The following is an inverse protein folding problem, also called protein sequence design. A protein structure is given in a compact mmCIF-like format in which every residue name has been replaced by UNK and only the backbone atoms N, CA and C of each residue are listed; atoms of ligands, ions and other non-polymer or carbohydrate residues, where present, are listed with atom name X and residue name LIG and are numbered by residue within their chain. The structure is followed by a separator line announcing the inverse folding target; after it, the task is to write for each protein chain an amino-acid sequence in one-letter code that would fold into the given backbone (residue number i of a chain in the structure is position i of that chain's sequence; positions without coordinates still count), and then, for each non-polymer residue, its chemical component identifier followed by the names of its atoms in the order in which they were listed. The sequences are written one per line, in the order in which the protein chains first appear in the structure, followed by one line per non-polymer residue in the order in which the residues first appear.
data_IF_586978138559
#
_entry.id   IF_586978138559
#
_cell.length_a   1.000
_cell.length_b   1.000
_cell.length_c   1.000
_cell.angle_alpha   90.00
_cell.angle_beta   90.00
_cell.angle_gamma   90.00
#
_symmetry.space_group_name_H-M   'P 1'
#
loop_
_entity.id
_entity.type
_entity.pdbx_description
1 polymer ?
#
# COMPACT_ATOMS: atom_id res chain seq x y z
N UNK A 1 -3.62 1.14 19.88
CA UNK A 1 -2.99 1.52 18.71
C UNK A 1 -3.34 0.68 17.15
N UNK A 2 -3.39 0.82 16.30
CA UNK A 2 -3.62 0.79 14.87
C UNK A 2 -2.15 0.69 14.64
N UNK A 3 -2.28 -0.45 14.10
CA UNK A 3 -0.70 -0.62 13.24
C UNK A 3 -1.42 -1.09 11.67
N UNK A 4 -1.02 0.10 10.40
CA UNK A 4 -1.58 -0.15 9.06
C UNK A 4 0.07 -0.34 8.66
N UNK A 5 -0.02 -1.75 7.62
CA UNK A 5 0.91 -2.36 6.80
C UNK A 5 -0.11 -1.93 5.47
N UNK A 6 0.75 -0.74 4.16
CA UNK A 6 0.49 -1.23 3.28
C UNK A 6 1.44 -1.42 2.09
N UNK A 7 0.75 -2.93 1.35
CA UNK A 7 1.55 -3.59 0.50
C UNK A 7 1.07 -3.26 -1.21
N UNK A 8 1.85 -2.64 -1.79
CA UNK A 8 1.48 -2.13 -3.18
C UNK A 8 2.18 -3.14 -3.90
N UNK A 9 1.09 -3.90 -4.48
CA UNK A 9 1.43 -5.24 -5.71
C UNK A 9 0.62 -5.58 -6.03
N UNK A 10 -0.56 -5.90 -5.63
CA UNK A 10 -1.86 -6.35 -5.84
C UNK A 10 -2.14 -7.28 -6.66
N UNK A 11 -2.24 -7.43 -7.81
CA UNK A 11 -2.48 -8.97 -8.73
C UNK A 11 -1.13 -8.87 -9.77
N UNK A 12 -0.32 -8.07 -9.59
CA UNK A 12 1.24 -8.34 -10.05
C UNK A 12 1.58 -9.77 -9.67
N UNK A 13 2.67 -10.11 -11.03
CA UNK A 13 3.55 -11.32 -10.69
C UNK A 13 5.05 -11.20 -10.92
N UNK A 14 5.78 -11.54 -10.28
CA UNK A 14 7.54 -11.74 -10.93
C UNK A 14 7.57 -12.58 -11.99
N UNK A 15 8.62 -12.06 -12.70
CA UNK A 15 9.23 -13.36 -14.17
C UNK A 15 10.39 -13.02 -14.03
N UNK A 16 11.17 -13.82 -15.05
CA UNK A 16 12.71 -13.80 -15.22
C UNK A 16 13.52 -12.18 -15.68
N UNK A 17 12.28 -11.72 -16.24
CA UNK A 17 12.57 -10.44 -16.43
C UNK A 17 12.50 -9.04 -15.64
N UNK A 18 11.89 -9.09 -14.03
CA UNK A 18 10.94 -8.33 -13.66
C UNK A 18 9.72 -8.42 -12.92
N UNK A 19 8.95 -7.70 -13.13
CA UNK A 19 7.54 -7.72 -12.95
C UNK A 19 6.50 -7.65 -13.38
N UNK A 20 5.22 -8.38 -13.99
CA UNK A 20 4.46 -8.01 -14.40
C UNK A 20 3.16 -7.28 -14.10
N UNK A 21 2.48 -6.54 -14.21
CA UNK A 21 1.16 -5.90 -13.60
C UNK A 21 0.26 -5.72 -14.20
N UNK A 22 -0.97 -5.50 -14.11
CA UNK A 22 -1.89 -5.51 -14.88
C UNK A 22 -2.87 -4.47 -15.55
N UNK A 23 -2.04 -3.07 -15.17
CA UNK A 23 -1.80 -2.09 -16.13
C UNK A 23 -0.79 -1.40 -16.87
N UNK A 24 0.27 -2.44 -16.95
CA UNK A 24 1.65 -2.81 -17.84
C UNK A 24 2.81 -1.76 -16.69
N UNK A 25 3.98 -1.77 -17.23
CA UNK A 25 4.97 -0.93 -16.98
C UNK A 25 5.03 0.13 -16.00
N UNK A 26 4.13 0.82 -16.00
CA UNK A 26 3.75 2.07 -15.70
C UNK A 26 3.32 1.93 -14.12
N UNK A 27 2.45 0.84 -13.77
CA UNK A 27 1.87 0.16 -12.08
C UNK A 27 3.04 -0.60 -11.76
N UNK A 28 3.61 -1.30 -12.26
CA UNK A 28 4.86 -1.53 -11.56
C UNK A 28 5.91 -0.51 -11.39
N UNK A 29 6.19 -0.05 -12.31
CA UNK A 29 7.12 0.96 -11.78
C UNK A 29 6.41 1.69 -10.29
N UNK A 30 5.19 2.53 -10.25
CA UNK A 30 4.75 2.92 -9.29
C UNK A 30 4.33 2.04 -7.74
N UNK A 31 4.11 0.91 -8.23
CA UNK A 31 4.06 -0.18 -6.62
C UNK A 31 6.02 0.05 -6.65
N UNK A 32 6.78 -0.24 -6.89
CA UNK A 32 7.98 -0.29 -6.16
C UNK A 32 8.41 1.50 -5.71
N UNK A 33 7.63 2.41 -6.49
CA UNK A 33 8.18 3.81 -6.13
C UNK A 33 7.25 3.98 -4.71
N UNK A 34 6.36 3.31 -4.48
CA UNK A 34 5.50 3.39 -3.18
C UNK A 34 6.50 2.36 -2.08
N UNK A 35 6.66 0.83 -2.56
CA UNK A 35 7.39 0.24 -1.77
C UNK A 35 8.97 0.94 -1.23
N UNK A 36 9.40 1.57 -1.96
CA UNK A 36 10.60 2.09 -2.10
C UNK A 36 10.38 3.36 -0.52
N UNK A 37 9.37 3.93 -0.86
CA UNK A 37 9.11 5.53 -0.10
C UNK A 37 8.73 4.33 1.11
N UNK A 38 7.57 3.49 1.41
CA UNK A 38 7.58 3.15 2.29
C UNK A 38 8.43 2.14 3.32
N UNK A 39 8.91 2.21 2.71
CA UNK A 39 10.77 1.10 3.42
C UNK A 39 11.74 2.31 3.80
N UNK A 40 11.59 3.80 3.91
CA UNK A 40 12.23 4.79 4.54
C UNK A 40 11.65 5.88 5.41
N UNK A 41 10.03 5.83 5.04
CA UNK A 41 9.41 6.79 6.17
C UNK A 41 9.15 5.58 7.34
N UNK A 42 8.84 6.46 8.34
CA UNK A 42 8.11 5.96 9.89
C UNK A 42 6.58 5.73 9.16
N UNK A 43 6.58 4.03 9.89
CA UNK A 43 5.16 3.44 10.01
C UNK A 43 3.98 3.93 10.30
N UNK A 44 2.91 4.18 9.83
CA UNK A 44 1.59 4.68 9.95
C UNK A 44 1.35 6.14 9.08
N UNK A 45 1.23 7.33 9.59
CA UNK A 45 0.32 8.21 9.01
C UNK A 45 1.30 8.77 7.84
N UNK A 46 2.92 8.97 7.64
CA UNK A 46 3.44 9.68 6.79
C UNK A 46 3.40 8.59 5.59
N UNK A 47 3.75 7.26 5.57
CA UNK A 47 3.35 6.27 4.76
C UNK A 47 2.02 6.40 4.19
N UNK A 48 0.94 6.76 5.03
CA UNK A 48 -0.29 6.50 4.30
C UNK A 48 -0.38 8.27 3.36
N UNK A 49 0.16 9.35 4.19
CA UNK A 49 0.22 10.38 3.56
C UNK A 49 0.89 10.49 1.98
N UNK A 50 2.33 9.94 1.87
CA UNK A 50 3.05 9.83 0.36
C UNK A 50 2.09 8.71 -0.31
N UNK A 51 1.67 7.37 0.22
CA UNK A 51 0.50 6.76 -0.64
C UNK A 51 -0.81 7.51 -1.30
N UNK A 52 -1.21 8.08 -0.45
CA UNK A 52 -2.62 8.73 -0.79
C UNK A 52 -2.28 10.23 -2.43
N UNK A 53 -0.90 11.00 -1.71
CA UNK A 53 -0.55 11.71 -2.44
C UNK A 53 -0.05 11.27 -4.05
N UNK A 54 0.56 9.92 -3.74
CA UNK A 54 1.49 9.34 -4.89
C UNK A 54 0.13 8.78 -5.64
N UNK A 55 -0.60 8.23 -5.34
CA UNK A 55 -1.53 7.67 -5.96
C UNK A 55 -2.95 8.40 -6.80
N UNK A 56 -2.99 9.86 -6.37
CA UNK A 56 -3.50 10.95 -7.30
C UNK A 56 -2.73 11.37 -8.33
N UNK A 57 -1.55 11.20 -8.35
CA UNK A 57 -0.81 11.64 -9.87
C UNK A 57 0.36 10.87 -10.03
N UNK A 58 0.41 9.53 -9.91
CA UNK A 58 1.20 8.13 -9.95
C UNK A 58 2.11 8.79 -11.13
N UNK A 59 1.96 9.83 -12.24
CA UNK A 59 2.87 9.71 -13.54
C UNK A 59 3.55 11.06 -12.79
N UNK A 60 3.50 12.00 -12.24
CA UNK A 60 3.84 12.90 -11.92
C UNK A 60 4.37 13.46 -10.33
N UNK A 61 3.63 13.32 -9.54
CA UNK A 61 3.31 13.67 -8.49
C UNK A 61 4.91 13.10 -7.40
N UNK A 62 5.37 11.98 -7.50
CA UNK A 62 6.49 11.05 -6.69
C UNK A 62 7.13 12.53 -6.09
N UNK A 63 8.23 13.65 -6.80
CA UNK A 63 8.74 14.39 -6.08
C UNK A 63 8.30 15.15 -5.26
N UNK A 64 7.10 15.63 -5.94
CA UNK A 64 6.05 16.65 -4.72
C UNK A 64 5.94 15.56 -3.45
N UNK A 65 5.22 14.63 -3.76
CA UNK A 65 4.57 13.65 -2.50
C UNK A 65 5.54 13.38 -1.48
N UNK A 66 7.06 12.95 -2.44
CA UNK A 66 8.09 12.93 -1.22
C UNK A 66 8.21 14.21 -0.36
N UNK A 67 8.90 14.94 -0.89
CA UNK A 67 8.46 16.28 -0.10
C UNK A 67 7.87 16.47 0.79
N UNK A 68 6.69 16.44 0.43
CA UNK A 68 5.26 16.47 1.81
C UNK A 68 5.80 15.38 2.72
N UNK A 69 5.56 14.65 2.47
CA UNK A 69 6.03 12.84 3.18
C UNK A 69 7.56 13.14 4.06
N UNK A 70 8.42 13.85 3.79
CA UNK A 70 9.65 14.26 4.18
C UNK A 70 10.52 13.63 3.91
N UNK A 71 10.43 13.38 2.90
CA UNK A 71 11.59 12.17 2.10
C UNK A 71 12.26 12.91 0.92
N UNK A 72 13.56 12.64 0.74
CA UNK A 72 14.30 13.11 -0.73
C UNK A 72 13.72 11.86 -2.14
N UNK A 73 12.98 12.78 -3.21
CA UNK A 73 12.66 12.03 -3.84
C UNK A 73 14.50 11.27 -4.94
N UNK A 74 15.33 11.33 -4.74
CA UNK A 74 16.83 11.02 -4.77
C UNK A 74 16.60 9.37 -3.93
N UNK A 75 16.53 9.34 -2.61
CA UNK A 75 16.17 8.55 -1.51
C UNK A 75 15.20 7.14 -2.22
N UNK A 76 14.34 7.21 -3.35
CA UNK A 76 13.11 6.63 -3.98
C UNK A 76 14.42 6.13 -4.92
N UNK A 77 14.80 7.01 -5.53
CA UNK A 77 15.32 6.69 -7.32
C UNK A 77 16.40 5.62 -6.93
N UNK A 78 17.00 5.92 -5.50
CA UNK A 78 18.04 4.68 -5.04
C UNK A 78 17.89 4.03 -4.84
N UNK A 79 16.69 3.83 -4.26
CA UNK A 79 16.22 2.76 -3.78
C UNK A 79 15.61 1.33 -4.71
N UNK A 80 15.39 2.16 -6.24
CA UNK A 80 14.64 1.66 -7.18
C UNK A 80 16.04 1.04 -7.89
N UNK A 81 16.81 2.04 -8.16
CA UNK A 81 18.28 1.26 -8.47
C UNK A 81 19.09 0.14 -8.27
N UNK A 82 18.83 0.35 -7.08
CA UNK A 82 20.65 -0.28 -5.94
C UNK A 82 19.57 -1.75 -6.43
N UNK A 83 18.67 -2.61 -6.26
CA UNK A 83 17.83 -3.57 -6.32
C UNK A 83 16.98 -3.89 -5.16
N UNK A 84 16.91 -2.92 -4.33
CA UNK A 84 16.25 -2.82 -2.96
C UNK A 84 14.38 -3.12 -3.16
N UNK A 85 14.64 -1.84 -4.56
CA UNK A 85 13.46 -2.31 -4.81
C UNK A 85 12.68 -3.46 -5.05
N UNK A 86 13.61 -4.27 -5.90
CA UNK A 86 13.23 -5.56 -6.78
C UNK A 86 13.03 -6.11 -5.16
N UNK A 87 13.80 -6.50 -4.03
CA UNK A 87 13.23 -7.55 -3.25
C UNK A 87 12.24 -7.27 -2.41
N UNK A 88 11.69 -5.46 -2.30
CA UNK A 88 10.81 -5.27 -1.63
C UNK A 88 9.56 -5.55 -2.58
N UNK A 89 9.39 -5.71 -3.47
CA UNK A 89 8.27 -6.26 -4.76
C UNK A 89 8.28 -7.68 -4.15
N UNK A 90 9.29 -8.08 -4.13
CA UNK A 90 9.39 -10.13 -4.06
C UNK A 90 8.74 -10.14 -2.83
N UNK A 91 8.63 -9.28 -1.75
CA UNK A 91 8.50 -9.76 -0.19
C UNK A 91 6.78 -9.42 -0.68
N UNK A 92 6.53 -8.24 -1.28
CA UNK A 92 5.03 -8.02 -1.39
C UNK A 92 4.34 -8.74 -2.19
N UNK A 93 5.08 -9.54 -3.07
CA UNK A 93 4.34 -10.83 -3.92
C UNK A 93 3.99 -11.97 -2.98
N UNK A 94 5.08 -12.56 -2.00
CA UNK A 94 5.14 -13.64 -1.46
C UNK A 94 3.76 -13.09 0.27
N UNK A 95 4.13 -11.97 0.55
CA UNK A 95 2.54 -11.31 1.30
C UNK A 95 1.35 -11.11 0.63
N UNK A 96 1.59 -11.18 -0.44
CA UNK A 96 0.08 -10.86 -1.41
C UNK A 96 -0.44 -12.42 -1.43
N UNK A 97 0.12 -13.23 -1.73
CA UNK A 97 -0.10 -14.31 -2.10
C UNK A 97 -0.06 -15.35 -1.20
N UNK A 98 0.35 -15.41 -0.01
CA UNK A 98 0.51 -16.07 1.00
C UNK A 98 -1.32 -15.89 1.61
N UNK A 99 -1.81 -14.78 1.57
CA UNK A 99 -3.41 -13.66 1.57
C UNK A 99 -3.93 -15.17 0.48
N UNK A 100 -5.59 -15.29 0.61
CA UNK A 100 -6.38 -15.74 -0.05
C UNK A 100 -7.22 -14.81 -0.58
N UNK A 101 -6.37 -13.92 -1.29
CA UNK A 101 -6.90 -12.79 -1.77
C UNK A 101 -8.13 -12.83 -2.79
N UNK A 102 -8.78 -12.11 -2.36
CA UNK A 102 -9.96 -11.36 -3.46
C UNK A 102 -9.38 -11.43 -4.65
N UNK A 103 -10.24 -11.89 -5.52
CA UNK A 103 -10.20 -11.57 -7.24
C UNK A 103 -10.02 -9.75 -7.37
N UNK A 104 -10.10 -9.50 -6.46
CA UNK A 104 -10.47 -7.79 -6.09
C UNK A 104 -9.25 -7.13 -5.93
N UNK A 105 -8.74 -5.69 -6.11
CA UNK A 105 -8.00 -4.66 -5.26
C UNK A 105 -8.86 -3.39 -5.17
N UNK A 106 -8.62 -3.40 -4.03
CA UNK A 106 -7.84 -3.08 -2.62
C UNK A 106 -8.37 -4.78 -2.16
N UNK A 107 -7.44 -5.49 -1.60
CA UNK A 107 -7.70 -6.31 -0.35
C UNK A 107 -7.34 -5.76 1.09
N UNK A 108 -8.51 -5.83 1.53
CA UNK A 108 -8.15 -5.48 3.26
C UNK A 108 -7.80 -6.67 3.98
N UNK A 109 -7.20 -6.87 5.24
CA UNK A 109 -6.92 -7.64 6.18
C UNK A 109 -7.03 -6.93 7.48
N UNK A 110 -7.55 -7.53 8.56
CA UNK A 110 -7.59 -7.20 9.66
C UNK A 110 -7.46 -8.05 10.76
N UNK A 111 -6.69 -7.92 11.92
CA UNK A 111 -5.76 -8.60 12.61
C UNK A 111 -5.42 -10.32 11.82
N UNK A 112 -4.71 -9.99 10.66
CA UNK A 112 -4.17 -10.92 10.16
C UNK A 112 -5.06 -11.90 9.41
N UNK A 113 -6.36 -12.01 9.40
CA UNK A 113 -7.52 -12.53 9.34
C UNK A 113 -8.44 -11.95 7.98
N UNK A 114 -8.39 -12.30 6.48
CA UNK A 114 -9.41 -11.90 5.55
C UNK A 114 -10.81 -12.52 6.34
N UNK A 115 -11.61 -11.36 6.18
CA UNK A 115 -13.09 -11.69 6.17
C UNK A 115 -13.69 -10.96 5.13
N UNK A 116 -14.93 -11.64 4.47
CA UNK A 116 -15.60 -11.02 3.27
C UNK A 116 -16.31 -9.76 3.34
N UNK A 117 -17.03 -10.04 4.68
CA UNK A 117 -18.18 -8.94 5.41
C UNK A 117 -17.22 -7.69 5.47
N UNK A 118 -16.00 -7.76 6.22
CA UNK A 118 -15.14 -6.78 6.47
C UNK A 118 -14.32 -5.87 5.29
N UNK A 119 -13.97 -7.13 4.18
CA UNK A 119 -14.03 -6.35 2.87
C UNK A 119 -14.73 -5.57 2.13
N UNK A 120 -15.74 -6.13 2.46
CA UNK A 120 -17.09 -5.30 1.63
C UNK A 120 -17.53 -3.92 2.27
N UNK A 121 -17.60 -4.04 4.19
CA UNK A 121 -17.76 -2.88 4.36
C UNK A 121 -16.86 -1.39 4.46
N UNK A 122 -15.50 -2.37 4.25
CA UNK A 122 -14.13 -0.99 4.19
C UNK A 122 -14.10 -0.37 2.92
N UNK A 123 -14.30 -1.40 1.45
CA UNK A 123 -14.41 -0.92 -0.14
C UNK A 123 -15.92 0.19 -0.14
N UNK A 124 -17.35 -0.31 0.62
CA UNK A 124 -18.49 0.13 0.03
C UNK A 124 -18.64 1.87 1.44
N UNK A 125 -17.60 2.09 1.92
CA UNK A 125 -18.12 3.36 2.60
C UNK A 125 -18.23 3.33 3.98
N UNK A 126 -18.10 1.82 4.50
CA UNK A 126 -18.64 1.61 6.15
C UNK A 126 -17.02 1.50 6.74
N UNK A 127 -16.09 2.07 6.33
CA UNK A 127 -15.15 2.29 7.20
C UNK A 127 -14.44 2.41 8.48
N UNK A 128 -15.57 3.05 8.92
CA UNK A 128 -15.32 4.20 10.10
C UNK A 128 -16.01 2.76 11.33
N UNK A 129 -17.84 2.11 10.78
CA UNK A 129 -18.46 1.31 11.58
C UNK A 129 -17.18 0.21 11.79
N UNK A 130 -16.63 -0.36 10.75
CA UNK A 130 -16.01 -1.51 10.63
C UNK A 130 -14.72 -1.02 11.71
N UNK A 131 -14.15 -0.10 11.79
CA UNK A 131 -13.38 0.50 13.28
C UNK A 131 -14.05 0.91 14.14
N UNK A 132 -14.54 0.53 14.32
CA UNK A 132 -15.53 1.24 15.70
C UNK A 132 -15.87 -0.11 16.40
N UNK A 133 -16.06 -1.35 15.52
CA UNK A 133 -16.11 -2.29 15.80
C UNK A 133 -14.91 -3.33 16.19
N UNK A 134 -13.60 -2.75 15.56
CA UNK A 134 -12.40 -3.88 16.17
C UNK A 134 -11.84 -2.35 17.05
N UNK A 135 -11.95 -1.32 17.53
CA UNK A 135 -10.98 -0.68 18.09
C UNK A 135 -11.97 -0.54 19.54
N UNK A 136 -13.26 -0.48 19.29
CA UNK A 136 -13.92 0.35 20.57
C UNK A 136 -13.54 2.12 21.09
N UNK A 137 -13.08 2.85 19.97
CA UNK A 137 -12.52 4.23 20.56
C UNK A 137 -13.55 5.01 20.08
N UNK A 138 -13.87 5.59 20.91
CA UNK A 138 -15.34 6.90 21.12
C UNK A 138 -14.73 7.55 20.00
N UNK A 139 -13.65 8.16 19.62
CA UNK A 139 -13.51 8.92 18.56
C UNK A 139 -13.96 8.39 17.32
N UNK A 140 -13.48 7.31 16.93
CA UNK A 140 -14.23 6.51 15.70
C UNK A 140 -15.45 6.40 15.64
N UNK A 141 -15.81 6.02 16.99
CA UNK A 141 -17.66 5.14 17.10
C UNK A 141 -18.31 6.36 16.89
N UNK A 142 -17.64 7.51 17.27
CA UNK A 142 -18.79 8.80 17.01
C UNK A 142 -19.15 9.22 15.50
N UNK A 143 -18.19 8.82 14.98
CA UNK A 143 -18.16 9.20 13.27
C UNK A 143 -19.08 7.82 12.26
N UNK A 144 -19.91 7.18 13.40
CA UNK A 144 -20.61 6.26 12.73
C UNK A 144 -22.27 6.93 12.96
#
# INVERSE_FOLDING_TARGET
HCNLELVPFGKSWSTESGFTCQHGAKECRGNMVMSCALSKLPAGRKQLDFTSCFMGDPDYGGPQCAEQSGLSWEDIEGCMQSGVGTQLQKEAEQKSYSIRMSRFVPTIIINKVYNPTDQDEAVRGSFNKLMCRYTGSSDICSLV
#
